data_IF_310019665754
#
_entry.id   IF_310019665754
#
_cell.length_a   1.000
_cell.length_b   1.000
_cell.length_c   1.000
_cell.angle_alpha   90.00
_cell.angle_beta   90.00
_cell.angle_gamma   90.00
#
_symmetry.space_group_name_H-M   'P 1'
#
loop_
_entity.id
_entity.type
_entity.pdbx_description
1 polymer ?
#
# COMPACT_ATOMS: atom_id res chain seq x y z
N UNK A 1 -14.66 -23.63 6.79
CA UNK A 1 -13.56 -24.38 6.00
C UNK A 1 -12.41 -23.68 6.17
N UNK A 2 -11.29 -24.22 6.16
CA UNK A 2 -9.85 -23.83 6.28
C UNK A 2 -9.82 -22.93 4.95
N UNK A 3 -9.89 -21.35 4.90
CA UNK A 3 -9.00 -21.09 3.45
C UNK A 3 -8.11 -21.70 3.74
N UNK A 4 -7.79 -22.36 1.93
CA UNK A 4 -6.54 -22.50 1.19
C UNK A 4 -5.71 -21.22 1.55
N UNK A 5 -4.76 -20.73 1.84
CA UNK A 5 -3.74 -19.33 1.19
C UNK A 5 -4.08 -19.28 -0.40
N UNK A 6 -4.25 -17.82 -0.88
CA UNK A 6 -4.33 -17.62 -1.96
C UNK A 6 -3.11 -17.71 -2.60
N UNK A 7 -3.36 -17.88 -4.02
CA UNK A 7 -1.98 -17.70 -5.00
C UNK A 7 -1.30 -16.71 -4.81
N UNK A 8 0.22 -17.00 -4.81
CA UNK A 8 1.22 -16.15 -4.40
C UNK A 8 1.49 -15.78 -6.04
N UNK A 9 1.92 -14.34 -6.55
CA UNK A 9 1.88 -13.65 -7.75
C UNK A 9 3.26 -14.13 -7.48
N UNK A 10 3.27 -14.61 -9.27
CA UNK A 10 4.70 -14.75 -10.09
C UNK A 10 5.37 -13.41 -10.16
N UNK A 11 7.24 -13.25 -10.35
CA UNK A 11 7.14 -12.25 -10.62
C UNK A 11 7.12 -11.09 -11.77
N UNK A 12 7.15 -12.21 -13.02
CA UNK A 12 6.49 -11.29 -14.13
C UNK A 12 5.23 -10.46 -13.86
N UNK A 13 4.04 -11.03 -12.83
CA UNK A 13 2.73 -10.66 -12.28
C UNK A 13 3.19 -9.50 -11.54
N UNK A 14 4.47 -9.69 -10.48
CA UNK A 14 4.46 -8.63 -9.81
C UNK A 14 4.99 -7.32 -10.71
N UNK A 15 5.55 -7.24 -11.30
CA UNK A 15 6.61 -6.62 -12.71
C UNK A 15 5.79 -5.85 -13.10
N UNK A 16 4.26 -6.34 -13.68
CA UNK A 16 3.22 -5.57 -14.18
C UNK A 16 2.26 -4.85 -12.96
N UNK A 17 2.45 -4.57 -12.12
CA UNK A 17 1.70 -4.13 -11.44
C UNK A 17 1.90 -2.26 -11.74
N UNK A 18 0.53 -2.49 -11.71
CA UNK A 18 0.27 -0.47 -11.81
C UNK A 18 -0.12 -0.24 -11.09
N UNK A 19 -0.26 -0.40 -9.88
CA UNK A 19 -0.89 0.03 -8.60
C UNK A 19 -0.70 -0.78 -7.42
N UNK A 20 -0.60 0.00 -6.08
CA UNK A 20 -0.63 -0.86 -4.88
C UNK A 20 -1.14 0.29 -4.32
N UNK A 21 -2.19 -0.30 -3.11
CA UNK A 21 -2.27 0.26 -2.38
C UNK A 21 -2.22 0.03 -0.92
N UNK A 22 -2.04 0.96 -0.10
CA UNK A 22 -1.48 0.55 1.69
C UNK A 22 -3.12 0.77 2.29
N UNK A 23 -4.12 0.36 3.24
CA UNK A 23 -4.86 0.73 4.03
C UNK A 23 -4.03 1.51 5.60
N UNK A 24 -2.90 1.18 5.66
CA UNK A 24 -2.77 1.39 7.06
C UNK A 24 -0.68 1.26 6.86
N UNK A 25 -0.50 1.88 7.93
CA UNK A 25 1.42 1.66 8.10
C UNK A 25 1.87 0.50 9.24
N UNK A 26 0.59 -0.55 9.83
CA UNK A 26 1.03 -1.65 10.64
C UNK A 26 1.68 -2.90 9.13
N UNK A 27 2.40 -3.65 10.25
CA UNK A 27 4.08 -4.80 9.40
C UNK A 27 3.13 -5.83 8.57
N UNK A 28 1.84 -5.79 8.86
CA UNK A 28 0.79 -7.07 8.30
C UNK A 28 0.04 -6.24 7.08
N UNK A 29 0.37 -5.04 6.75
CA UNK A 29 -0.57 -4.07 5.93
C UNK A 29 0.99 -3.73 4.88
N UNK A 30 1.99 -3.11 5.69
CA UNK A 30 3.13 -2.12 5.25
C UNK A 30 4.38 -3.16 5.26
N UNK A 31 4.57 -3.28 4.55
CA UNK A 31 6.09 -4.84 4.44
C UNK A 31 7.16 -3.92 3.10
N UNK A 32 8.40 -3.72 3.50
CA UNK A 32 9.61 -3.09 2.74
C UNK A 32 9.72 -3.75 1.82
N UNK A 33 9.91 -5.25 2.57
CA UNK A 33 10.38 -6.53 1.63
C UNK A 33 9.17 -6.44 0.17
N UNK A 34 8.11 -6.78 0.40
CA UNK A 34 6.81 -6.24 -0.47
C UNK A 34 7.10 -5.01 -1.43
N UNK A 35 7.44 -3.81 -1.35
CA UNK A 35 7.80 -2.93 -1.56
C UNK A 35 8.97 -2.66 -2.52
N UNK A 36 10.11 -3.38 -2.72
CA UNK A 36 11.29 -3.85 -3.01
C UNK A 36 10.80 -4.92 -3.87
N UNK A 37 10.14 -5.75 -3.44
CA UNK A 37 10.00 -7.20 -4.90
C UNK A 37 9.21 -6.27 -5.97
N UNK A 38 7.84 -5.51 -5.57
CA UNK A 38 7.01 -4.82 -6.36
C UNK A 38 8.04 -3.48 -7.80
N UNK A 39 8.96 -3.57 -6.77
CA UNK A 39 9.82 -2.13 -7.42
C UNK A 39 9.01 -0.58 -7.73
N UNK A 40 9.66 0.03 -8.32
CA UNK A 40 9.32 1.28 -8.56
C UNK A 40 8.42 1.67 -9.77
N UNK A 41 8.11 0.91 -10.40
CA UNK A 41 7.10 1.14 -11.78
C UNK A 41 5.46 1.55 -11.69
N UNK A 42 5.42 0.95 -10.56
CA UNK A 42 3.79 1.01 -9.68
C UNK A 42 3.77 2.40 -9.17
N UNK A 43 2.65 2.86 -9.24
CA UNK A 43 1.96 3.95 -8.57
C UNK A 43 1.46 3.24 -7.51
N UNK A 44 2.16 3.86 -6.03
CA UNK A 44 1.77 3.48 -4.62
C UNK A 44 0.71 4.49 -3.85
N UNK A 45 -0.50 4.14 -3.24
CA UNK A 45 -1.40 4.65 -3.18
C UNK A 45 -1.60 4.70 -1.45
N UNK A 46 -1.24 5.44 -0.35
CA UNK A 46 -1.00 5.49 0.71
C UNK A 46 -2.00 6.72 1.94
N UNK A 47 -1.47 6.55 2.60
CA UNK A 47 -2.41 8.12 3.57
C UNK A 47 -1.17 8.45 4.13
N UNK A 48 -1.69 9.58 4.17
CA UNK A 48 -1.13 10.63 4.29
C UNK A 48 -0.05 11.10 5.31
N UNK A 49 1.24 11.00 5.29
CA UNK A 49 2.29 10.99 6.18
C UNK A 49 3.17 9.86 6.06
N UNK A 50 2.69 8.71 4.99
CA UNK A 50 2.95 7.27 5.08
C UNK A 50 4.35 7.33 3.30
N UNK A 51 4.53 8.36 3.15
CA UNK A 51 5.28 8.48 1.82
C UNK A 51 6.69 8.75 2.67
N UNK A 52 6.92 8.69 4.33
CA UNK A 52 8.33 8.84 4.87
C UNK A 52 9.13 7.33 4.91
N UNK A 53 8.06 6.20 4.89
CA UNK A 53 8.35 4.85 5.34
C UNK A 53 9.05 4.72 3.97
N UNK A 54 9.08 4.87 2.82
CA UNK A 54 9.39 4.16 1.79
C UNK A 54 11.05 4.86 1.71
N UNK A 55 12.12 4.01 0.96
CA UNK A 55 13.21 4.36 0.73
C UNK A 55 13.21 5.41 -0.72
N UNK A 56 15.03 5.94 -1.10
CA UNK A 56 14.90 6.93 -2.09
C UNK A 56 14.76 6.06 -3.24
N UNK A 57 14.58 4.65 -3.36
CA UNK A 57 14.11 3.77 -4.39
C UNK A 57 13.32 4.56 -5.87
N UNK A 58 13.28 5.68 -5.51
CA UNK A 58 12.32 6.68 -6.84
C UNK A 58 10.84 6.39 -7.27
N UNK A 59 9.99 5.83 -6.15
CA UNK A 59 9.02 5.26 -6.16
C UNK A 59 7.73 6.40 -6.55
N UNK A 60 7.02 6.37 -7.42
CA UNK A 60 5.43 7.71 -7.48
C UNK A 60 5.01 7.25 -6.12
N UNK A 61 4.52 8.20 -5.24
CA UNK A 61 4.00 8.11 -4.26
C UNK A 61 3.15 9.35 -4.19
N UNK A 62 1.78 8.48 -4.01
CA UNK A 62 0.00 9.15 -4.15
C UNK A 62 -0.19 8.91 -2.68
N UNK A 63 0.12 10.42 -1.61
CA UNK A 63 -0.70 10.93 -0.18
C UNK A 63 -2.10 11.18 -0.95
N UNK A 64 -2.89 10.42 0.11
CA UNK A 64 -4.44 10.31 -0.23
C UNK A 64 -5.12 10.77 1.27
N UNK A 65 -5.40 12.27 1.05
CA UNK A 65 -6.38 12.61 2.50
C UNK A 65 -7.77 11.76 1.84
N UNK A 66 -8.35 11.41 3.21
CA UNK A 66 -10.07 11.05 3.22
C UNK A 66 -10.71 11.73 2.18
N UNK A 67 -11.17 11.14 1.35
CA UNK A 67 -12.02 11.41 0.70
C UNK A 67 -11.50 12.03 -0.89
N UNK A 68 -10.37 11.94 -0.66
CA UNK A 68 -9.48 12.21 -2.19
C UNK A 68 -9.38 11.20 -3.25
N UNK A 69 -9.48 11.30 -4.43
CA UNK A 69 -10.14 10.63 -5.90
C UNK A 69 -8.41 10.54 -6.35
N UNK A 70 -8.37 9.76 -7.20
CA UNK A 70 -7.23 9.76 -7.94
C UNK A 70 -7.71 8.24 -8.99
N UNK A 71 -7.59 9.03 -10.25
CA UNK A 71 -7.85 8.06 -11.44
C UNK A 71 -6.53 7.16 -12.08
N UNK A 72 -6.61 6.09 -12.27
CA UNK A 72 -5.02 5.60 -13.20
C UNK A 72 -5.90 4.65 -14.16
N UNK A 73 -5.50 4.94 -15.50
CA UNK A 73 -6.30 4.43 -16.37
C UNK A 73 -7.65 4.86 -16.36
N UNK A 74 -8.29 4.03 -16.02
CA UNK A 74 -10.19 3.38 -16.19
C UNK A 74 -10.45 3.15 -15.13
N UNK A 75 -9.43 3.30 -14.14
CA UNK A 75 -9.58 2.78 -12.60
C UNK A 75 -9.54 3.91 -11.65
N UNK A 76 -11.16 4.50 -10.96
CA UNK A 76 -10.49 5.79 -9.83
C UNK A 76 -10.73 4.89 -8.65
N UNK A 77 -9.20 5.21 -7.79
CA UNK A 77 -9.34 4.88 -6.65
C UNK A 77 -9.88 6.13 -5.70
N UNK A 78 -10.56 5.93 -4.26
CA UNK A 78 -11.05 6.32 -3.97
C UNK A 78 -10.39 6.26 -1.97
N UNK A 79 -9.78 7.41 -1.74
CA UNK A 79 -9.44 6.83 -0.01
C UNK A 79 -10.52 7.24 0.63
N UNK A 80 -10.74 6.31 1.49
CA UNK A 80 -12.24 6.85 2.32
C UNK A 80 -11.97 6.11 3.70
N UNK A 81 -12.45 6.97 4.96
CA UNK A 81 -11.77 6.58 6.45
C UNK A 81 -12.09 5.64 6.55
N UNK A 82 -11.36 5.06 7.98
CA UNK A 82 -11.47 3.74 8.44
C UNK A 82 -11.10 3.96 10.11
N UNK A 83 -12.15 3.48 10.71
CA UNK A 83 -11.43 3.81 12.25
C UNK A 83 -10.49 2.64 12.71
N UNK A 84 -9.49 2.72 12.91
CA UNK A 84 -8.37 2.13 13.02
C UNK A 84 -6.97 2.99 13.35
N UNK A 85 -5.88 2.34 14.29
CA UNK A 85 -4.82 2.95 14.03
C UNK A 85 -3.73 3.12 13.09
N UNK A 86 -2.88 3.87 12.68
CA UNK A 86 -1.96 3.68 11.95
C UNK A 86 -0.77 3.93 12.18
N UNK A 87 0.02 3.15 12.50
CA UNK A 87 1.58 3.11 13.01
C UNK A 87 2.57 2.33 13.36
N UNK A 88 3.44 2.51 13.58
CA UNK A 88 4.40 1.32 13.70
C UNK A 88 4.47 0.92 15.34
N UNK A 89 3.98 1.77 16.12
CA UNK A 89 4.73 1.67 17.19
C UNK A 89 3.16 0.67 18.47
N UNK A 90 3.84 -0.09 18.94
CA UNK A 90 3.32 -1.16 19.52
C UNK A 90 2.74 -0.07 21.39
N UNK A 91 1.42 0.15 20.72
CA UNK A 91 0.99 0.78 22.20
C UNK A 91 -0.14 -0.45 22.65
N UNK A 92 0.70 -0.73 23.94
CA UNK A 92 -0.28 -1.75 24.77
C UNK A 92 -1.53 -0.75 25.09
N UNK A 93 -2.83 -1.27 24.87
CA UNK A 93 -3.92 -1.36 25.11
C UNK A 93 -5.12 -0.19 24.35
N UNK A 94 -4.74 -0.32 23.25
CA UNK A 94 -5.73 -0.02 22.26
C UNK A 94 -6.12 -1.60 21.67
#
# INVERSE_FOLDING_TARGET
>A
ARREPGFWPEAEQLSQTRAVLYSHLHYDHFNKADIEAIGNQAEYFVGLGSAEYFDQGGYTINEMDWYASKTLGETTIHSVPAHHFNGRIWVPFL
#
